data_IF_589935642644
#
_entry.id   IF_589935642644
#
_cell.length_a   1.000
_cell.length_b   1.000
_cell.length_c   1.000
_cell.angle_alpha   90.00
_cell.angle_beta   90.00
_cell.angle_gamma   90.00
#
_symmetry.space_group_name_H-M   'P 1'
#
loop_
_entity.id
_entity.type
_entity.pdbx_description
1 polymer ?
#
# COMPACT_ATOMS: atom_id res chain seq x y z
N UNK A 1 -18.23 -12.06 22.01
CA UNK A 1 -19.58 -12.24 21.82
C UNK A 1 -20.09 -13.14 20.80
N UNK A 2 -20.51 -14.49 20.59
CA UNK A 2 -20.28 -15.75 20.11
C UNK A 2 -21.32 -14.94 18.41
N UNK A 3 -21.15 -15.34 17.68
CA UNK A 3 -22.29 -15.03 16.08
C UNK A 3 -23.14 -16.23 16.44
N UNK A 4 -24.30 -16.07 16.20
CA UNK A 4 -25.50 -16.64 16.21
C UNK A 4 -25.08 -17.71 15.44
N UNK A 5 -25.41 -18.91 15.43
CA UNK A 5 -25.40 -20.32 14.78
C UNK A 5 -26.29 -20.19 13.70
N UNK A 6 -25.58 -20.05 12.50
CA UNK A 6 -26.62 -19.97 11.52
C UNK A 6 -26.59 -21.20 10.81
N UNK A 7 -27.62 -21.77 10.46
CA UNK A 7 -27.48 -23.28 10.25
C UNK A 7 -27.30 -23.61 8.99
N UNK A 8 -26.47 -24.42 9.04
CA UNK A 8 -25.59 -24.60 7.17
C UNK A 8 -26.58 -24.84 6.20
N UNK A 9 -28.17 -25.30 6.33
CA UNK A 9 -29.02 -25.47 5.76
C UNK A 9 -29.67 -24.36 4.87
N UNK A 10 -29.59 -22.85 5.15
CA UNK A 10 -29.75 -22.08 4.71
C UNK A 10 -28.74 -21.44 3.52
N UNK A 11 -27.95 -22.20 3.38
CA UNK A 11 -26.83 -21.82 1.95
C UNK A 11 -27.35 -22.17 0.71
N UNK A 12 -27.74 -20.90 0.32
CA UNK A 12 -28.20 -21.11 -1.09
C UNK A 12 -27.11 -21.44 -2.26
N UNK A 13 -27.56 -22.17 -3.00
CA UNK A 13 -25.97 -22.33 -4.33
C UNK A 13 -25.88 -21.52 -4.84
N UNK A 14 -24.30 -21.11 -5.00
CA UNK A 14 -24.06 -19.95 -5.88
C UNK A 14 -23.93 -20.58 -7.35
N UNK A 15 -23.84 -19.60 -8.37
CA UNK A 15 -23.19 -20.13 -9.50
C UNK A 15 -21.49 -19.87 -9.48
N UNK A 16 -20.94 -20.64 -10.44
CA UNK A 16 -19.41 -20.08 -10.70
C UNK A 16 -19.21 -19.22 -10.99
N UNK A 17 -19.62 -18.14 -11.43
CA UNK A 17 -19.15 -16.52 -11.42
C UNK A 17 -19.38 -15.98 -10.31
N UNK A 18 -20.58 -16.05 -9.36
CA UNK A 18 -20.65 -15.64 -8.16
C UNK A 18 -19.55 -16.01 -6.86
N UNK A 19 -19.51 -17.48 -7.27
CA UNK A 19 -18.76 -18.07 -6.47
C UNK A 19 -16.81 -17.48 -6.65
N UNK A 20 -16.55 -17.58 -7.75
CA UNK A 20 -15.52 -16.80 -8.00
C UNK A 20 -15.07 -15.38 -7.15
N UNK A 21 -16.54 -14.72 -7.47
CA UNK A 21 -16.27 -13.13 -6.73
C UNK A 21 -16.46 -13.19 -5.51
N UNK A 22 -17.09 -13.89 -4.67
CA UNK A 22 -16.80 -14.50 -3.36
C UNK A 22 -15.86 -14.76 -2.62
N UNK A 23 -14.70 -15.29 -3.68
CA UNK A 23 -13.77 -15.95 -3.18
C UNK A 23 -12.90 -14.78 -3.45
N UNK A 24 -12.93 -14.29 -4.49
CA UNK A 24 -11.82 -12.75 -4.30
C UNK A 24 -12.10 -12.29 -3.56
N UNK A 25 -13.35 -11.29 -3.05
CA UNK A 25 -13.81 -11.19 -1.76
C UNK A 25 -13.19 -11.13 -1.00
N UNK A 26 -13.05 -12.78 -0.26
CA UNK A 26 -12.95 -13.61 1.01
C UNK A 26 -11.06 -13.20 0.78
N UNK A 27 -10.34 -13.24 -0.50
CA UNK A 27 -9.15 -13.37 -0.15
C UNK A 27 -8.75 -12.12 -0.20
N UNK A 28 -9.27 -11.03 -0.69
CA UNK A 28 -9.00 -9.21 -0.13
C UNK A 28 -9.04 -9.17 1.17
N UNK A 29 -10.29 -9.20 1.61
CA UNK A 29 -9.90 -9.16 3.15
C UNK A 29 -9.31 -9.55 3.63
N UNK A 30 -9.16 -10.93 3.26
CA UNK A 30 -7.98 -11.98 4.60
C UNK A 30 -6.43 -11.32 4.19
N UNK A 31 -5.65 -11.01 3.14
CA UNK A 31 -4.82 -9.83 2.75
C UNK A 31 -5.38 -8.88 3.77
N UNK A 32 -6.23 -8.09 3.82
CA UNK A 32 -6.03 -7.02 4.34
C UNK A 32 -5.84 -7.61 6.15
N UNK A 33 -6.70 -8.42 6.61
CA UNK A 33 -5.99 -8.40 7.68
C UNK A 33 -4.67 -8.94 8.25
N UNK A 34 -4.28 -9.85 7.51
CA UNK A 34 -3.01 -10.22 7.55
C UNK A 34 -1.73 -8.91 7.16
N UNK A 35 -2.48 -8.22 6.51
CA UNK A 35 -1.06 -6.92 6.71
C UNK A 35 -1.46 -6.51 7.54
N UNK A 36 -2.38 -6.05 8.70
CA UNK A 36 -2.82 -6.03 9.91
C UNK A 36 -2.16 -6.60 11.01
N UNK A 37 -1.23 -7.54 10.70
CA UNK A 37 -0.49 -8.66 11.47
C UNK A 37 -1.31 -9.45 12.24
N UNK A 38 -2.12 -10.04 11.95
CA UNK A 38 -3.00 -10.79 12.95
C UNK A 38 -2.66 -11.88 12.32
N UNK A 39 -2.02 -12.79 13.23
CA UNK A 39 -1.70 -14.05 13.45
C UNK A 39 -2.87 -15.20 13.62
N UNK A 40 -3.49 -14.69 15.01
CA UNK A 40 -4.48 -16.26 15.14
C UNK A 40 -5.47 -16.26 13.55
N UNK A 41 -4.88 -17.07 13.08
CA UNK A 41 -6.30 -17.23 12.34
C UNK A 41 -7.17 -17.84 12.54
N UNK A 42 -7.72 -18.42 13.48
CA UNK A 42 -9.29 -18.80 14.00
C UNK A 42 -9.94 -17.37 14.00
N UNK A 43 -9.42 -16.12 14.62
CA UNK A 43 -9.38 -14.85 14.92
C UNK A 43 -9.95 -14.23 13.40
N UNK A 44 -8.74 -14.61 13.01
CA UNK A 44 -8.89 -13.84 11.12
C UNK A 44 -10.17 -14.42 9.88
N UNK A 45 -10.44 -15.64 10.16
CA UNK A 45 -11.85 -16.31 9.68
C UNK A 45 -13.36 -15.87 10.49
N UNK A 46 -12.86 -15.52 11.88
CA UNK A 46 -14.32 -15.35 12.10
C UNK A 46 -14.28 -13.79 11.66
N UNK A 47 -13.59 -12.83 11.64
CA UNK A 47 -13.77 -11.75 11.18
C UNK A 47 -14.23 -11.93 9.89
N UNK A 48 -13.24 -12.49 8.47
CA UNK A 48 -14.03 -12.75 7.50
C UNK A 48 -15.10 -13.20 7.38
N UNK A 49 -15.67 -13.87 7.71
CA UNK A 49 -16.56 -14.66 8.26
C UNK A 49 -17.84 -13.06 8.22
N UNK A 50 -17.89 -12.90 9.72
CA UNK A 50 -18.59 -11.14 9.88
C UNK A 50 -18.95 -10.44 8.69
N UNK A 51 -17.62 -10.13 8.21
CA UNK A 51 -17.17 -9.31 7.18
C UNK A 51 -18.19 -9.32 5.41
N UNK A 52 -18.13 -10.27 5.28
CA UNK A 52 -18.62 -11.25 4.35
C UNK A 52 -19.96 -11.09 4.45
N UNK A 53 -20.62 -11.54 5.76
CA UNK A 53 -22.07 -11.53 5.95
C UNK A 53 -22.60 -10.28 5.86
N UNK A 54 -22.20 -8.97 6.92
CA UNK A 54 -22.31 -7.76 6.12
C UNK A 54 -22.54 -7.38 5.06
N UNK A 55 -21.79 -7.55 3.86
CA UNK A 55 -21.39 -7.13 2.71
C UNK A 55 -22.46 -8.19 1.79
N UNK A 56 -22.57 -9.33 2.07
CA UNK A 56 -23.64 -9.67 1.58
C UNK A 56 -25.19 -9.45 1.70
N UNK A 57 -25.31 -9.16 3.02
CA UNK A 57 -26.54 -8.16 3.10
C UNK A 57 -26.73 -6.88 2.28
N UNK A 58 -25.78 -6.41 2.19
CA UNK A 58 -26.06 -4.70 1.70
C UNK A 58 -25.72 -5.28 0.03
N UNK A 59 -25.32 -5.94 -0.18
CA UNK A 59 -24.89 -6.45 -2.14
C UNK A 59 -26.62 -6.82 -2.68
N UNK A 60 -27.91 -7.56 -1.25
CA UNK A 60 -29.37 -6.79 -1.97
C UNK A 60 -29.41 -5.75 -2.55
N UNK A 61 -29.60 -4.62 -1.66
CA UNK A 61 -29.51 -3.41 -1.83
C UNK A 61 -28.60 -2.91 -2.75
N UNK A 62 -27.55 -3.04 -3.26
CA UNK A 62 -26.46 -2.73 -3.82
C UNK A 62 -26.17 -3.51 -5.12
N UNK A 63 -26.41 -4.66 -5.77
CA UNK A 63 -26.23 -5.40 -7.04
C UNK A 63 -25.25 -5.19 -7.44
N UNK A 64 -25.51 -4.02 -8.34
CA UNK A 64 -23.79 -2.96 -9.30
C UNK A 64 -22.75 -3.09 -8.75
N UNK A 65 -22.32 -3.22 -7.73
CA UNK A 65 -21.16 -3.30 -6.63
C UNK A 65 -20.85 -4.65 -7.06
N UNK A 66 -19.52 -4.66 -7.22
CA UNK A 66 -18.60 -6.06 -7.00
C UNK A 66 -18.83 -6.05 -5.40
N UNK A 67 -18.97 -7.86 -4.93
CA UNK A 67 -18.59 -8.19 -3.91
C UNK A 67 -17.64 -7.90 -3.55
N UNK A 68 -16.18 -8.14 -3.63
CA UNK A 68 -15.20 -7.87 -3.56
C UNK A 68 -15.25 -6.01 -2.86
N UNK A 69 -15.94 -5.32 -3.46
CA UNK A 69 -15.70 -3.67 -3.20
C UNK A 69 -16.35 -3.65 -2.10
N UNK A 70 -17.57 -3.92 -2.10
CA UNK A 70 -18.62 -3.94 -0.40
C UNK A 70 -17.50 -4.77 0.36
N UNK A 71 -17.20 -5.90 0.53
CA UNK A 71 -16.79 -6.45 1.30
C UNK A 71 -15.14 -5.33 2.07
N UNK A 72 -14.45 -5.00 0.89
CA UNK A 72 -13.87 -3.96 1.59
C UNK A 72 -13.65 -3.22 1.77
N UNK A 73 -14.99 -2.07 1.60
CA UNK A 73 -15.46 -1.10 2.36
C UNK A 73 -16.37 -1.52 3.71
N UNK A 74 -16.86 -2.33 3.84
CA UNK A 74 -16.58 -3.13 5.52
C UNK A 74 -16.02 -3.17 6.16
N UNK A 75 -15.17 -3.73 5.40
CA UNK A 75 -14.02 -4.34 6.39
C UNK A 75 -12.82 -2.60 7.12
N UNK A 76 -12.74 -1.73 5.89
CA UNK A 76 -12.47 -0.36 6.20
C UNK A 76 -12.84 0.32 7.02
N UNK A 77 -14.23 0.23 6.68
CA UNK A 77 -15.57 0.72 8.03
C UNK A 77 -15.08 0.39 9.48
N UNK A 78 -15.74 -0.68 9.54
CA UNK A 78 -15.60 -1.86 10.87
C UNK A 78 -14.06 -1.68 11.18
N UNK A 79 -12.90 -1.36 10.63
CA UNK A 79 -11.44 -1.01 11.72
C UNK A 79 -12.05 0.37 11.99
N UNK A 80 -11.64 1.25 10.64
CA UNK A 80 -12.24 2.55 11.69
C UNK A 80 -12.96 3.30 12.33
N UNK A 81 -14.60 2.22 12.56
CA UNK A 81 -15.30 3.18 13.97
C UNK A 81 -14.33 1.91 14.68
N UNK A 82 -14.13 0.69 14.73
CA UNK A 82 -13.69 0.22 16.23
C UNK A 82 -12.80 0.81 16.61
N UNK A 83 -11.84 1.67 15.79
CA UNK A 83 -10.46 2.63 15.75
C UNK A 83 -10.67 3.94 16.87
N UNK A 84 -11.86 4.71 16.14
CA UNK A 84 -12.28 5.81 16.66
C UNK A 84 -13.00 5.75 17.94
N UNK A 85 -13.58 4.47 18.07
CA UNK A 85 -14.54 4.27 19.54
C UNK A 85 -12.98 3.70 21.00
N UNK A 86 -12.45 3.29 20.06
CA UNK A 86 -10.82 2.88 21.19
C UNK A 86 -10.07 4.27 21.30
N UNK A 87 -10.27 5.10 20.29
CA UNK A 87 -9.17 6.58 20.61
C UNK A 87 -10.49 7.90 21.41
N UNK A 88 -11.42 7.49 21.47
CA UNK A 88 -12.44 8.59 21.24
C UNK A 88 -12.26 9.55 20.55
N UNK A 89 -11.94 9.37 19.30
CA UNK A 89 -12.13 10.85 18.79
C UNK A 89 -12.15 10.84 17.43
N UNK A 90 -12.76 12.05 16.77
CA UNK A 90 -13.81 11.32 15.70
C UNK A 90 -13.21 11.10 14.56
N UNK A 91 -13.78 10.87 13.35
CA UNK A 91 -13.51 10.61 11.69
C UNK A 91 -13.35 11.58 11.01
N UNK A 92 -12.65 12.26 11.02
CA UNK A 92 -12.48 13.73 10.13
C UNK A 92 -11.70 12.83 9.12
N UNK A 93 -12.77 13.14 8.32
CA UNK A 93 -12.26 12.48 6.53
C UNK A 93 -11.74 10.67 6.80
N UNK A 94 -11.96 10.17 5.55
CA UNK A 94 -11.29 8.59 5.80
C UNK A 94 -9.43 8.46 5.83
N UNK A 95 -8.73 9.72 6.09
CA UNK A 95 -7.52 9.70 6.95
C UNK A 95 -7.28 9.20 8.30
N UNK A 96 -8.74 9.69 9.07
CA UNK A 96 -8.31 8.92 10.34
C UNK A 96 -8.39 6.84 10.37
N UNK A 97 -8.85 6.50 9.31
CA UNK A 97 -8.50 4.80 8.99
C UNK A 97 -6.98 4.84 9.03
N UNK A 98 -6.27 5.42 8.37
CA UNK A 98 -4.79 5.88 8.04
C UNK A 98 -4.20 5.75 9.30
N UNK A 99 -4.37 6.67 9.75
CA UNK A 99 -3.77 7.12 11.12
C UNK A 99 -3.98 6.05 12.30
N UNK A 100 -5.28 4.95 12.01
CA UNK A 100 -6.05 4.53 13.43
C UNK A 100 -4.83 3.56 12.97
N UNK A 101 -4.30 3.01 11.60
CA UNK A 101 -3.65 1.61 11.48
C UNK A 101 -2.15 1.76 11.77
N UNK A 102 -1.58 3.02 11.37
CA UNK A 102 -0.63 3.24 12.20
C UNK A 102 -0.58 3.12 13.45
N UNK A 103 -1.15 3.73 14.42
CA UNK A 103 -1.21 3.39 15.62
C UNK A 103 -1.29 2.01 16.08
N UNK A 104 -2.23 1.34 15.41
CA UNK A 104 -2.25 -0.41 15.64
C UNK A 104 -1.17 -0.85 16.21
N UNK A 105 0.01 -0.75 14.69
CA UNK A 105 1.26 -1.05 14.12
C UNK A 105 2.38 -0.93 15.15
N UNK A 106 1.88 0.69 15.63
CA UNK A 106 2.64 0.80 16.77
C UNK A 106 2.85 0.99 17.65
N UNK A 107 1.45 0.42 18.16
CA UNK A 107 1.21 -0.11 19.87
C UNK A 107 1.02 -1.39 20.29
N UNK A 108 2.19 -2.01 19.02
CA UNK A 108 2.15 -3.64 19.55
C UNK A 108 0.76 -4.57 19.34
N UNK A 109 0.51 -4.15 18.22
CA UNK A 109 -1.08 -5.12 18.14
C UNK A 109 -0.49 -6.35 17.95
N UNK A 110 0.06 -6.91 16.76
CA UNK A 110 0.78 -8.34 15.86
C UNK A 110 1.03 -8.84 17.56
N UNK A 111 1.66 -8.75 18.67
CA UNK A 111 2.16 -9.47 19.59
C UNK A 111 1.32 -9.62 20.92
N UNK A 112 1.03 -8.38 21.23
CA UNK A 112 0.55 -8.67 22.57
C UNK A 112 -1.57 -8.50 22.50
N UNK A 113 -2.19 -7.70 21.61
CA UNK A 113 -3.04 -7.21 21.94
C UNK A 113 -4.16 -8.10 20.85
N UNK A 114 -3.63 -8.60 20.28
CA UNK A 114 -4.28 -9.81 18.47
C UNK A 114 -5.86 -9.83 19.50
N UNK A 115 -6.23 -10.19 20.75
CA UNK A 115 -7.27 -10.82 21.20
C UNK A 115 -8.14 -9.81 21.35
N UNK A 116 -7.55 -8.25 21.88
CA UNK A 116 -8.50 -7.03 21.75
C UNK A 116 -8.75 -6.54 20.70
N UNK A 117 -8.66 -6.74 19.37
CA UNK A 117 -8.86 -6.64 17.72
C UNK A 117 -10.41 -6.88 17.44
N UNK A 118 -11.14 -5.78 17.27
CA UNK A 118 -12.34 -5.84 16.87
C UNK A 118 -13.53 -6.00 17.99
N UNK A 119 -12.79 -6.12 19.51
CA UNK A 119 -13.90 -6.83 20.64
C UNK A 119 -14.39 -5.39 20.86
N UNK A 120 -15.93 -5.43 21.78
CA UNK A 120 -17.10 -4.55 22.22
C UNK A 120 -15.58 -4.60 23.47
N UNK A 121 -16.34 -2.63 23.70
CA UNK A 121 -15.96 -2.27 24.82
C UNK A 121 -16.39 -3.07 26.04
N UNK A 122 -16.17 -3.16 27.41
CA UNK A 122 -14.74 -2.36 27.42
C UNK A 122 -13.31 -3.07 27.51
N UNK A 123 -12.34 -2.34 27.01
CA UNK A 123 -11.11 -2.75 26.57
C UNK A 123 -10.24 -2.68 27.74
N UNK A 124 -9.09 -3.05 28.12
CA UNK A 124 -8.19 -2.70 29.21
C UNK A 124 -7.21 -1.58 28.87
N UNK A 125 -7.10 -0.84 30.21
CA UNK A 125 -6.92 0.72 30.12
C UNK A 125 -5.51 0.64 29.36
N UNK A 126 -4.65 -0.62 29.85
CA UNK A 126 -3.32 -0.63 29.34
C UNK A 126 -2.72 -0.44 27.54
N UNK A 127 -3.72 -0.88 27.04
CA UNK A 127 -4.25 -1.24 25.79
C UNK A 127 -4.84 -0.12 25.35
N UNK A 128 -5.42 0.95 25.81
CA UNK A 128 -5.95 2.37 25.52
C UNK A 128 -5.20 3.47 25.53
N UNK A 129 -4.15 3.26 26.39
CA UNK A 129 -2.91 4.25 27.12
C UNK A 129 -1.92 4.24 25.66
N UNK A 130 -1.84 2.54 25.38
CA UNK A 130 -1.10 2.51 24.77
C UNK A 130 -0.93 2.76 23.04
N UNK A 131 -2.31 2.58 22.41
CA UNK A 131 -2.96 3.23 21.78
C UNK A 131 -3.00 4.43 21.72
N UNK A 132 -3.04 5.39 22.38
CA UNK A 132 -3.76 6.84 22.41
C UNK A 132 -2.04 7.42 22.53
N UNK A 133 -0.94 6.57 23.15
CA UNK A 133 0.46 7.48 23.38
C UNK A 133 0.98 6.58 21.65
N UNK A 134 0.22 6.12 21.13
CA UNK A 134 0.63 5.66 19.81
C UNK A 134 0.20 6.71 18.89
N UNK A 135 -0.75 6.82 19.20
CA UNK A 135 -1.66 7.79 18.06
C UNK A 135 -1.09 8.99 17.84
N UNK A 136 -0.91 9.70 19.46
CA UNK A 136 -0.31 10.96 19.64
C UNK A 136 1.24 10.89 18.52
N UNK A 137 1.66 9.68 19.43
CA UNK A 137 3.64 9.78 18.67
C UNK A 137 3.84 9.46 16.70
N UNK A 138 2.27 8.79 16.18
CA UNK A 138 1.87 9.27 15.36
C UNK A 138 1.73 10.66 14.40
N UNK A 139 1.48 11.51 15.60
CA UNK A 139 1.49 13.06 14.82
C UNK A 139 2.56 13.55 15.42
N UNK A 140 3.09 14.83 15.51
CA UNK A 140 2.82 16.12 14.47
C UNK A 140 3.90 16.02 13.79
N UNK A 141 5.09 14.99 13.40
CA UNK A 141 5.92 15.39 12.66
C UNK A 141 5.94 14.69 11.08
N UNK A 142 4.75 14.60 11.11
CA UNK A 142 5.16 14.53 9.33
C UNK A 142 4.32 15.78 8.76
N UNK A 143 5.06 16.54 9.40
CA UNK A 143 5.23 18.12 8.11
C UNK A 143 4.69 17.30 6.78
N UNK A 144 4.30 18.18 6.39
CA UNK A 144 3.57 17.64 4.49
C UNK A 144 5.40 17.77 4.28
N UNK A 145 6.32 16.56 3.98
CA UNK A 145 6.92 16.22 3.41
C UNK A 145 6.43 16.00 1.70
N UNK A 146 5.69 16.78 1.17
CA UNK A 146 5.62 16.82 -0.46
C UNK A 146 6.66 17.02 -1.15
N UNK A 147 7.19 15.50 -0.88
CA UNK A 147 8.76 15.51 -2.00
C UNK A 147 7.90 16.46 -3.62
N UNK A 148 8.13 17.47 -3.21
CA UNK A 148 8.68 18.35 -4.71
C UNK A 148 9.42 17.89 -5.36
N UNK A 149 8.80 17.29 -6.46
CA UNK A 149 9.69 16.33 -7.39
C UNK A 149 10.81 17.17 -7.74
N UNK A 150 12.07 17.16 -6.53
CA UNK A 150 13.18 17.40 -7.59
C UNK A 150 13.66 16.72 -8.54
N UNK A 151 13.80 17.48 -10.10
CA UNK A 151 13.96 16.68 -11.28
C UNK A 151 15.64 15.83 -10.18
N UNK A 152 15.79 15.00 -11.11
CA UNK A 152 16.94 13.96 -11.16
C UNK A 152 17.96 14.82 -11.19
N UNK A 153 18.93 15.65 -10.77
CA UNK A 153 19.92 16.02 -11.01
C UNK A 153 20.51 14.84 -11.63
N UNK A 154 21.06 15.17 -12.92
CA UNK A 154 21.59 13.98 -13.60
C UNK A 154 22.75 15.15 -13.53
N UNK A 155 23.75 14.63 -12.94
CA UNK A 155 25.08 14.97 -12.22
C UNK A 155 26.12 15.39 -13.66
N UNK A 156 25.98 16.77 -14.03
CA UNK A 156 26.85 17.36 -15.10
C UNK A 156 27.46 16.51 -15.67
N UNK A 157 27.68 15.56 -16.18
CA UNK A 157 28.27 14.62 -17.26
C UNK A 157 26.81 14.54 -18.14
N UNK A 158 25.67 13.99 -17.69
CA UNK A 158 24.59 13.90 -19.08
C UNK A 158 24.37 15.56 -19.83
N UNK A 159 24.49 16.47 -19.21
CA UNK A 159 24.29 17.96 -20.38
C UNK A 159 25.32 18.43 -21.04
N UNK A 160 26.30 18.07 -20.16
CA UNK A 160 27.45 18.61 -20.62
C UNK A 160 27.67 17.83 -22.20
N UNK A 161 27.57 16.44 -22.11
CA UNK A 161 27.28 15.57 -23.39
C UNK A 161 26.82 15.53 -24.44
N UNK A 162 25.17 15.97 -23.92
CA UNK A 162 24.30 16.66 -24.71
C UNK A 162 24.53 17.82 -25.55
N UNK A 163 24.77 18.51 -24.46
CA UNK A 163 25.26 19.73 -25.48
C UNK A 163 26.36 19.94 -26.67
N UNK A 164 27.00 18.87 -25.84
CA UNK A 164 28.52 18.96 -27.13
C UNK A 164 28.01 18.49 -28.25
N UNK A 165 26.69 16.97 -28.45
CA UNK A 165 26.54 16.44 -28.97
C UNK A 165 25.59 17.12 -29.96
N UNK A 166 24.69 18.48 -29.68
CA UNK A 166 23.70 19.17 -30.53
C UNK A 166 24.36 20.10 -31.29
N UNK A 167 25.65 20.99 -30.55
CA UNK A 167 26.62 21.67 -31.28
C UNK A 167 27.45 21.02 -32.35
N UNK A 168 27.75 19.57 -32.24
CA UNK A 168 28.31 18.94 -33.66
C UNK A 168 27.33 18.70 -34.58
N UNK A 169 26.52 18.62 -34.38
CA UNK A 169 25.22 17.92 -35.60
C UNK A 169 25.05 19.28 -36.34
N UNK A 170 25.21 20.91 -35.53
CA UNK A 170 24.91 22.05 -36.73
C UNK A 170 25.83 22.21 -37.58
N UNK A 171 27.42 21.70 -37.46
CA UNK A 171 28.09 22.38 -38.43
C UNK A 171 29.16 20.87 -38.82
N UNK A 172 28.36 20.31 -40.35
CA UNK A 172 29.13 19.02 -40.90
C UNK A 172 30.60 19.35 -41.09
N UNK A 173 31.40 20.60 -40.97
CA UNK A 173 32.46 20.61 -41.15
C UNK A 173 33.22 20.28 -39.98
N UNK A 174 32.62 20.31 -38.78
CA UNK A 174 33.24 20.08 -37.90
C UNK A 174 33.79 18.29 -37.51
N UNK A 175 32.54 17.49 -37.89
CA UNK A 175 32.43 16.30 -37.95
C UNK A 175 33.54 15.43 -38.80
N UNK A 176 33.87 16.12 -40.21
CA UNK A 176 35.18 15.66 -40.96
C UNK A 176 36.57 16.05 -40.25
N UNK A 177 36.41 17.01 -39.74
CA UNK A 177 38.04 17.23 -38.87
C UNK A 177 38.29 16.51 -37.58
N UNK A 178 37.47 16.70 -36.72
CA UNK A 178 37.50 15.22 -35.73
C UNK A 178 37.39 13.75 -36.59
N UNK A 179 37.00 13.69 -37.20
CA UNK A 179 36.99 12.16 -37.94
C UNK A 179 38.48 12.10 -38.36
N UNK A 180 38.73 13.09 -39.22
CA UNK A 180 40.36 13.58 -39.70
C UNK A 180 41.47 13.03 -38.64
N UNK A 181 41.49 13.54 -37.28
CA UNK A 181 42.26 13.44 -36.18
C UNK A 181 41.95 12.45 -35.57
N UNK A 182 41.18 11.31 -35.79
CA UNK A 182 40.89 10.20 -34.92
C UNK A 182 42.07 8.65 -35.96
N UNK A 183 41.68 9.56 -37.20
CA UNK A 183 41.93 8.36 -38.13
C UNK A 183 43.68 8.76 -38.16
N UNK A 184 44.38 9.75 -37.86
CA UNK A 184 45.52 10.45 -37.83
C UNK A 184 46.26 10.22 -36.48
N UNK A 185 45.41 9.94 -35.38
CA UNK A 185 46.19 9.28 -34.00
C UNK A 185 46.28 7.97 -34.44
N UNK A 186 45.03 7.06 -35.33
CA UNK A 186 45.28 5.43 -35.04
C UNK A 186 46.18 5.54 -36.43
N UNK A 187 46.29 6.26 -37.27
CA UNK A 187 48.26 6.32 -38.20
C UNK A 187 49.06 5.98 -37.16
N UNK A 188 49.25 7.16 -36.45
CA UNK A 188 50.39 7.30 -35.88
C UNK A 188 50.57 5.82 -34.89
N UNK A 189 49.53 5.69 -34.15
CA UNK A 189 49.87 4.48 -33.53
C UNK A 189 49.99 3.54 -34.10
N UNK A 190 49.07 3.14 -35.14
CA UNK A 190 49.88 1.86 -35.91
C UNK A 190 51.29 2.11 -36.72
N UNK A 191 51.45 3.60 -36.84
CA UNK A 191 52.92 3.41 -37.51
C UNK A 191 54.08 2.73 -36.23
N UNK A 192 53.80 3.80 -35.14
CA UNK A 192 54.40 3.12 -33.85
C UNK A 192 54.64 1.76 -33.29
N UNK A 193 53.81 1.03 -33.49
CA UNK A 193 53.36 -0.15 -33.56
C UNK A 193 53.95 -1.52 -34.67
N UNK A 194 54.32 -0.73 -35.84
CA UNK A 194 54.95 -1.44 -37.08
C UNK A 194 56.14 -1.22 -36.94
N UNK A 195 56.96 -0.16 -36.25
CA UNK A 195 58.60 0.36 -36.54
C UNK A 195 59.10 0.18 -35.08
N UNK A 196 58.31 -0.73 -33.95
CA UNK A 196 58.69 -1.54 -33.12
C UNK A 196 58.51 -3.28 -33.16
#
# INVERSE_FOLDING_TARGET
MGLPHHSLNTLRPLSEGELNEWEEAYAAVEAYLQALRLRNRLLVAELVRGILWRASARRVNEPDKPARFLAMEEALSEVAEWTQDVLDVPLENRRLAARGRLALLLAGMPGHWQGVFLTPAPWPPEFVDAMKKSYLAAGPRFAELTMVPKPLEFNAIGSGAAQWWETMDRRPIMGFMFTGVIISLIAVIVWYFLLD
#
